data_IF_245359255359
#
_entry.id   IF_245359255359
#
_cell.length_a   1.000
_cell.length_b   1.000
_cell.length_c   1.000
_cell.angle_alpha   90.00
_cell.angle_beta   90.00
_cell.angle_gamma   90.00
#
_symmetry.space_group_name_H-M   'P 1'
#
loop_
_entity.id
_entity.type
_entity.pdbx_description
1 polymer ?
#
# COMPACT_ATOMS: atom_id res chain seq x y z
N UNK A 1 3.00 -5.83 -4.81
CA UNK A 1 3.28 -4.90 -4.01
C UNK A 1 2.92 -3.39 -4.59
N UNK A 2 3.46 -2.43 -5.57
CA UNK A 2 2.65 -1.62 -6.28
C UNK A 2 0.84 -1.75 -6.17
N UNK A 3 0.55 -2.43 -6.76
CA UNK A 3 -0.21 -2.75 -7.19
C UNK A 3 -1.97 -3.45 -5.91
N UNK A 4 -1.40 -3.97 -4.94
CA UNK A 4 -1.86 -4.71 -3.59
C UNK A 4 -1.55 -3.61 -3.06
N UNK A 5 -0.85 -2.43 -2.85
CA UNK A 5 -0.85 -1.07 -1.59
C UNK A 5 -1.80 -0.34 -2.67
N UNK A 6 -2.44 -0.04 -3.66
CA UNK A 6 -2.87 0.95 -4.74
C UNK A 6 -4.15 0.16 -3.87
N UNK A 7 -4.15 -0.97 -4.29
CA UNK A 7 -5.65 -1.59 -4.11
C UNK A 7 -5.93 -1.02 -2.47
N UNK A 8 -5.13 -1.55 -1.66
CA UNK A 8 -5.76 -1.03 -0.56
C UNK A 8 -6.12 0.30 -0.01
N UNK A 9 -4.97 1.38 -0.69
CA UNK A 9 -5.43 2.76 -0.59
C UNK A 9 -6.74 3.27 -1.52
N UNK A 10 -7.28 2.55 -2.33
CA UNK A 10 -8.39 2.86 -3.13
C UNK A 10 -9.55 2.36 -2.35
N UNK A 11 -9.96 0.58 -1.42
CA UNK A 11 -10.83 0.45 -0.50
C UNK A 11 -10.61 0.77 0.53
N UNK A 12 -9.93 1.70 1.17
CA UNK A 12 -9.49 1.89 2.80
C UNK A 12 -11.16 2.34 3.32
N UNK A 13 -11.84 2.67 2.53
CA UNK A 13 -13.54 3.40 3.51
C UNK A 13 -14.46 1.90 3.62
N UNK A 14 -14.24 0.84 2.88
CA UNK A 14 -14.51 -0.26 2.75
C UNK A 14 -14.07 -1.25 4.25
N UNK A 15 -12.85 -1.09 4.69
CA UNK A 15 -12.03 -1.73 5.58
C UNK A 15 -12.97 -0.91 7.10
N UNK A 16 -12.78 -1.97 8.12
CA UNK A 16 -13.18 -1.57 9.44
C UNK A 16 -12.50 -0.99 9.73
N UNK A 17 -12.80 0.67 10.66
CA UNK A 17 -12.86 1.10 11.42
C UNK A 17 -10.92 1.17 12.09
N UNK A 18 -10.88 -0.53 12.48
CA UNK A 18 -9.17 -0.83 13.32
C UNK A 18 -8.24 -0.96 12.10
N UNK A 19 -8.59 -1.59 11.12
CA UNK A 19 -8.05 -1.91 10.06
C UNK A 19 -7.99 -0.84 9.27
N UNK A 20 -8.49 0.21 9.05
CA UNK A 20 -8.54 1.66 8.47
C UNK A 20 -7.49 2.45 8.77
N UNK A 21 -7.98 2.39 10.01
CA UNK A 21 -6.62 2.96 11.12
C UNK A 21 -5.34 2.66 10.98
N UNK A 22 -5.14 1.29 11.28
CA UNK A 22 -3.97 0.75 11.06
C UNK A 22 -3.32 0.91 9.28
N UNK A 23 -4.03 1.11 8.39
CA UNK A 23 -3.51 0.77 7.33
C UNK A 23 -2.99 2.35 6.86
N UNK A 24 -4.33 3.21 7.00
CA UNK A 24 -3.63 4.67 7.02
C UNK A 24 -2.32 5.56 7.87
N UNK A 25 -2.05 4.48 8.55
CA UNK A 25 -1.36 5.02 9.52
C UNK A 25 0.40 4.49 8.62
N UNK A 26 0.27 3.21 8.08
CA UNK A 26 1.04 2.89 7.23
C UNK A 26 1.10 2.91 5.88
N UNK A 27 0.39 3.42 5.59
CA UNK A 27 0.59 4.43 4.23
C UNK A 27 0.94 5.56 4.07
N UNK A 28 0.20 6.83 5.39
CA UNK A 28 0.86 8.22 5.37
C UNK A 28 2.42 7.91 5.75
N UNK A 29 3.23 6.84 6.74
CA UNK A 29 4.64 6.47 6.84
C UNK A 29 5.33 6.66 5.37
N UNK A 30 4.96 5.67 4.90
CA UNK A 30 5.61 5.48 3.29
C UNK A 30 5.51 6.44 2.39
N UNK A 31 4.37 7.43 2.67
CA UNK A 31 3.75 8.41 1.41
C UNK A 31 5.16 9.67 1.66
N UNK A 32 5.31 9.78 2.93
CA UNK A 32 6.32 10.41 3.60
C UNK A 32 7.79 10.19 3.52
N UNK A 33 8.08 8.84 2.85
CA UNK A 33 9.69 8.58 2.66
C UNK A 33 10.50 7.67 3.80
N UNK A 34 8.82 8.00 5.30
CA UNK A 34 9.62 7.04 5.96
C UNK A 34 9.79 5.31 6.24
N UNK A 35 9.29 5.01 5.04
CA UNK A 35 9.24 3.44 4.86
C UNK A 35 9.73 3.33 3.30
N UNK A 36 10.23 2.08 2.99
CA UNK A 36 10.55 1.83 1.67
C UNK A 36 8.62 0.71 1.27
N UNK A 37 9.02 0.83 -0.39
CA UNK A 37 8.28 -0.01 -0.66
C UNK A 37 7.94 -1.32 -0.48
N UNK A 38 8.64 -1.98 0.00
CA UNK A 38 9.45 -3.22 0.07
C UNK A 38 8.55 -3.35 1.83
N UNK A 39 9.18 -2.15 2.49
CA UNK A 39 8.96 -2.28 4.43
C UNK A 39 7.12 -2.56 3.95
N UNK A 40 6.77 -1.38 3.77
CA UNK A 40 5.41 -1.23 3.70
C UNK A 40 4.44 -2.29 2.99
N UNK A 41 5.19 -3.11 2.26
CA UNK A 41 4.15 -4.12 1.70
C UNK A 41 4.79 -5.47 2.86
N UNK A 42 5.65 -5.59 3.25
CA UNK A 42 5.69 -6.75 4.08
C UNK A 42 4.96 -6.80 5.54
N UNK A 43 5.05 -5.64 5.64
CA UNK A 43 4.36 -4.76 7.45
C UNK A 43 2.39 -4.78 7.08
N UNK A 44 2.15 -4.60 5.80
CA UNK A 44 0.78 -4.61 5.13
C UNK A 44 0.28 -6.04 5.20
N UNK A 45 1.29 -6.81 4.81
CA UNK A 45 1.04 -8.50 4.67
C UNK A 45 0.86 -9.03 6.33
N UNK A 46 1.79 -8.82 6.96
CA UNK A 46 1.84 -9.40 8.41
C UNK A 46 0.94 -9.33 9.13
N UNK A 47 0.04 -7.41 8.99
CA UNK A 47 -0.86 -7.30 9.76
C UNK A 47 -2.40 -7.64 9.02
N UNK A 48 -2.41 -8.19 7.78
CA UNK A 48 -3.35 -9.26 6.93
C UNK A 48 -4.40 -7.96 6.36
N UNK A 49 -3.56 -6.64 6.06
CA UNK A 49 -4.47 -5.34 5.37
C UNK A 49 -4.46 -5.43 4.29
N UNK A 50 -3.52 -6.55 3.69
CA UNK A 50 -3.13 -6.86 1.96
C UNK A 50 -3.43 -8.52 1.67
N UNK A 51 -4.06 -9.25 1.13
CA UNK A 51 -3.90 -10.62 0.89
C UNK A 51 -2.05 -11.23 0.72
N UNK A 52 -1.87 -11.80 1.30
CA UNK A 52 -0.78 -12.80 1.20
C UNK A 52 -1.52 -13.24 -0.42
N UNK A 53 0.27 -13.02 -1.80
CA UNK A 53 -0.38 -13.81 -2.28
C UNK A 53 0.09 -15.28 -2.89
N UNK A 54 -1.12 -15.76 -3.23
CA UNK A 54 -1.54 -16.99 -3.31
C UNK A 54 -0.98 -17.81 -4.65
N UNK A 55 0.44 -18.28 -4.40
CA UNK A 55 1.86 -19.13 -4.96
C UNK A 55 1.62 -18.07 -6.69
N UNK A 56 2.30 -17.75 -7.04
CA UNK A 56 3.29 -17.16 -8.10
C UNK A 56 2.55 -17.77 -9.78
N UNK A 57 1.73 -17.32 -9.61
CA UNK A 57 1.32 -17.03 -11.24
C UNK A 57 2.53 -16.27 -11.59
N UNK A 58 3.08 -16.85 -13.15
CA UNK A 58 4.15 -15.80 -13.72
C UNK A 58 3.52 -14.56 -14.05
N UNK A 59 2.46 -14.11 -13.62
CA UNK A 59 2.12 -12.87 -13.89
C UNK A 59 3.59 -12.17 -14.08
N UNK A 60 4.01 -11.69 -15.45
CA UNK A 60 5.35 -10.53 -15.45
C UNK A 60 4.94 -9.25 -15.17
N UNK A 61 5.20 -9.21 -13.11
CA UNK A 61 5.04 -8.10 -12.21
C UNK A 61 5.88 -7.20 -12.94
N UNK A 62 4.91 -5.94 -13.36
CA UNK A 62 5.40 -4.67 -13.91
C UNK A 62 6.46 -3.96 -12.73
N UNK A 63 7.26 -3.98 -14.19
CA UNK A 63 8.70 -3.36 -13.09
C UNK A 63 8.23 -2.58 -12.41
N UNK A 64 9.03 -2.43 -11.05
CA UNK A 64 8.67 -1.04 -9.89
C UNK A 64 9.56 0.24 -11.00
N UNK A 65 9.04 1.27 -11.39
CA UNK A 65 9.69 2.57 -11.69
C UNK A 65 9.60 3.38 -11.07
N UNK A 66 10.20 4.35 -10.79
CA UNK A 66 10.09 5.15 -9.53
C UNK A 66 8.60 6.22 -9.74
N UNK A 67 8.59 6.61 -11.28
CA UNK A 67 7.39 6.87 -11.58
C UNK A 67 5.98 6.50 -11.26
N UNK A 68 5.89 4.63 -11.42
CA UNK A 68 4.82 4.01 -10.58
C UNK A 68 5.07 4.38 -9.03
N UNK A 69 6.19 4.05 -8.74
CA UNK A 69 5.94 4.19 -7.43
C UNK A 69 5.86 5.89 -6.83
N UNK A 70 5.94 6.99 -7.50
CA UNK A 70 5.60 7.93 -6.96
C UNK A 70 4.07 8.59 -7.37
N UNK A 71 3.98 8.27 -8.74
CA UNK A 71 2.27 7.53 -8.34
C UNK A 71 1.28 6.95 -7.56
N UNK A 72 1.78 6.22 -7.00
CA UNK A 72 1.03 5.22 -5.78
C UNK A 72 1.40 6.33 -4.55
N UNK A 73 2.30 7.27 -4.07
CA UNK A 73 2.37 8.18 -3.22
C UNK A 73 1.68 8.96 -3.31
N UNK A 74 1.61 9.97 -4.50
CA UNK A 74 0.49 10.53 -4.79
C UNK A 74 -1.18 10.42 -4.95
N UNK A 75 -1.23 9.07 -4.87
CA UNK A 75 -2.72 8.65 -4.87
C UNK A 75 -2.81 8.54 -3.19
N UNK A 76 -1.77 7.65 -2.46
CA UNK A 76 -1.79 7.82 -1.15
C UNK A 76 -2.38 9.41 -0.13
N UNK A 77 -1.79 10.00 -0.86
CA UNK A 77 -1.85 11.43 -0.43
C UNK A 77 -3.20 12.28 -0.23
N UNK A 78 -3.75 11.76 -1.63
CA UNK A 78 -5.10 12.32 -1.90
C UNK A 78 -6.10 11.49 -0.96
N UNK A 79 -5.71 10.35 -0.44
CA UNK A 79 -6.34 9.71 0.22
C UNK A 79 -6.60 9.74 1.86
N UNK A 80 -5.70 9.98 2.17
CA UNK A 80 -5.15 9.89 3.43
C UNK A 80 -3.83 11.17 3.31
N UNK A 81 -4.98 12.22 3.87
CA UNK A 81 -4.36 13.62 3.83
C UNK A 81 -3.70 13.72 5.46
N UNK A 82 -2.46 14.36 5.28
CA UNK A 82 -1.57 14.63 6.54
C UNK A 82 -2.52 15.30 7.23
N UNK A 83 -3.73 15.17 8.10
CA UNK A 83 -4.02 16.42 8.68
C UNK A 83 -3.80 15.99 10.14
#
# INVERSE_FOLDING_TARGET
MLEEIEQLAKRLDALGLKERTEAVAMLRRYAAGEMSLEEVYCTLLDEGLIPMPARCTMRQKPPVTPEAEEALKALIRERVPNR
#
